data_IF_317328575371
#
_entry.id   IF_317328575371
#
_cell.length_a   1.000
_cell.length_b   1.000
_cell.length_c   1.000
_cell.angle_alpha   90.00
_cell.angle_beta   90.00
_cell.angle_gamma   90.00
#
_symmetry.space_group_name_H-M   'P 1'
#
loop_
_entity.id
_entity.type
_entity.pdbx_description
1 polymer ?
#
# COMPACT_ATOMS: atom_id res chain seq x y z
N UNK A 1 -35.02 -45.02 -24.23
CA UNK A 1 -35.43 -44.20 -24.03
C UNK A 1 -35.35 -44.13 -22.88
N UNK A 2 -35.14 -45.03 -21.96
CA UNK A 2 -35.15 -44.70 -20.02
C UNK A 2 -33.71 -45.11 -19.79
N UNK A 3 -32.97 -44.67 -20.44
CA UNK A 3 -31.29 -45.67 -19.36
C UNK A 3 -30.24 -44.44 -19.97
N UNK A 4 -30.76 -43.13 -21.03
CA UNK A 4 -30.05 -42.03 -21.44
C UNK A 4 -30.59 -40.92 -20.36
N UNK A 5 -31.68 -40.91 -19.62
CA UNK A 5 -32.43 -40.14 -18.89
C UNK A 5 -32.08 -40.56 -17.57
N UNK A 6 -31.60 -41.45 -17.23
CA UNK A 6 -31.27 -41.99 -15.95
C UNK A 6 -29.24 -41.29 -16.10
N UNK A 7 -28.96 -41.62 -16.66
CA UNK A 7 -27.65 -41.27 -17.17
C UNK A 7 -27.20 -39.51 -17.04
N UNK A 8 -27.95 -38.46 -17.60
CA UNK A 8 -28.41 -36.85 -17.66
C UNK A 8 -28.79 -36.71 -16.09
N UNK A 9 -29.29 -37.27 -15.46
CA UNK A 9 -29.75 -37.00 -13.91
C UNK A 9 -28.46 -37.56 -13.00
N UNK A 10 -27.77 -38.75 -13.15
CA UNK A 10 -26.55 -39.05 -12.15
C UNK A 10 -25.50 -38.08 -12.21
N UNK A 11 -24.97 -37.57 -13.52
CA UNK A 11 -24.28 -36.54 -14.18
C UNK A 11 -24.58 -35.34 -13.36
N UNK A 12 -25.46 -34.67 -13.33
CA UNK A 12 -26.14 -33.50 -12.44
C UNK A 12 -25.97 -33.35 -11.16
N UNK A 13 -26.38 -34.60 -10.45
CA UNK A 13 -26.00 -34.85 -8.84
C UNK A 13 -24.83 -34.93 -8.58
N UNK A 14 -23.60 -35.41 -9.56
CA UNK A 14 -22.04 -35.16 -9.65
C UNK A 14 -21.62 -33.53 -9.41
N UNK A 15 -22.47 -32.97 -10.20
CA UNK A 15 -22.17 -31.18 -10.17
C UNK A 15 -22.17 -30.61 -9.03
N UNK A 16 -23.43 -30.91 -8.52
CA UNK A 16 -23.92 -29.87 -7.11
C UNK A 16 -23.17 -30.19 -5.68
N UNK A 17 -22.46 -31.40 -5.61
CA UNK A 17 -21.47 -32.14 -4.56
C UNK A 17 -20.13 -31.26 -4.75
N UNK A 18 -19.91 -30.67 -5.76
CA UNK A 18 -19.17 -29.58 -5.68
C UNK A 18 -19.06 -28.04 -4.82
N UNK A 19 -19.64 -28.78 -3.79
CA UNK A 19 -19.77 -27.33 -2.63
C UNK A 19 -18.36 -26.84 -2.81
N UNK A 20 -18.58 -25.55 -3.25
CA UNK A 20 -16.99 -24.53 -3.47
C UNK A 20 -17.13 -24.52 -1.94
N UNK A 21 -15.91 -24.52 -1.47
CA UNK A 21 -15.81 -24.30 0.07
C UNK A 21 -15.03 -22.59 -0.09
N UNK A 22 -16.54 -21.61 -0.25
CA UNK A 22 -16.04 -20.05 0.35
C UNK A 22 -14.79 -20.05 0.94
N UNK A 23 -13.63 -20.05 1.28
CA UNK A 23 -12.68 -19.63 1.98
C UNK A 23 -13.28 -18.27 2.61
N UNK A 24 -13.66 -18.22 3.46
CA UNK A 24 -13.95 -17.44 5.04
C UNK A 24 -12.53 -16.85 5.17
N UNK A 25 -11.90 -15.97 4.73
CA UNK A 25 -10.78 -15.46 5.16
C UNK A 25 -11.02 -14.73 6.27
N UNK A 26 -11.01 -15.62 7.44
CA UNK A 26 -10.70 -14.76 8.95
C UNK A 26 -10.12 -13.65 8.93
N UNK A 27 -10.96 -12.48 9.25
CA UNK A 27 -10.64 -10.56 8.92
C UNK A 27 -9.57 -11.16 10.28
N UNK A 28 -8.73 -10.84 9.99
CA UNK A 28 -7.71 -10.49 11.14
C UNK A 28 -7.98 -9.48 11.71
N UNK A 29 -7.88 -10.07 13.25
CA UNK A 29 -8.30 -8.62 14.25
C UNK A 29 -7.10 -7.74 14.25
N UNK A 30 -7.57 -6.59 13.83
CA UNK A 30 -6.42 -5.63 14.20
C UNK A 30 -6.90 -4.93 15.17
N UNK A 31 -6.06 -3.87 15.76
CA UNK A 31 -6.39 -2.90 16.56
C UNK A 31 -6.75 -1.69 16.08
N UNK A 32 -7.61 -0.93 16.67
CA UNK A 32 -8.06 0.58 15.86
C UNK A 32 -6.90 0.98 15.81
N UNK A 33 -7.15 2.34 14.54
CA UNK A 33 -5.94 3.12 14.22
C UNK A 33 -5.95 3.93 15.34
N UNK A 34 -4.71 4.80 15.09
CA UNK A 34 -4.65 5.57 16.55
C UNK A 34 -4.09 6.54 16.00
N UNK A 35 -4.67 7.96 15.50
CA UNK A 35 -4.84 9.05 15.13
C UNK A 35 -4.04 10.05 15.91
N UNK A 36 -3.24 10.59 15.45
CA UNK A 36 -2.57 12.06 16.49
C UNK A 36 -3.32 13.32 15.95
N UNK A 37 -2.95 13.89 16.85
CA UNK A 37 -4.33 15.59 16.88
C UNK A 37 -3.59 16.20 15.47
N UNK A 38 -2.56 16.04 15.01
CA UNK A 38 -1.57 16.74 13.94
C UNK A 38 -2.21 16.75 12.46
N UNK A 39 -3.01 15.37 12.48
CA UNK A 39 -3.92 14.63 11.36
C UNK A 39 -5.25 15.96 11.26
N UNK A 40 -5.88 16.58 12.10
CA UNK A 40 -6.61 17.32 12.02
C UNK A 40 -6.52 18.61 11.07
N UNK A 41 -5.40 19.11 10.87
CA UNK A 41 -4.48 20.58 10.42
C UNK A 41 -5.06 20.09 8.95
N UNK A 42 -5.02 20.63 7.93
CA UNK A 42 -5.23 20.78 6.23
C UNK A 42 -3.96 20.00 5.64
N UNK A 43 -4.28 19.82 4.90
CA UNK A 43 -2.90 18.88 3.93
C UNK A 43 -2.21 20.54 3.48
N UNK A 44 -0.64 20.56 3.83
CA UNK A 44 -0.01 21.20 3.23
C UNK A 44 0.35 21.33 1.96
N UNK A 45 0.84 22.76 1.23
CA UNK A 45 1.01 22.87 -0.05
C UNK A 45 2.24 21.42 -0.10
N UNK A 46 3.38 21.33 0.17
CA UNK A 46 3.89 19.89 -0.12
C UNK A 46 3.19 18.61 0.10
N UNK A 47 2.33 18.23 1.14
CA UNK A 47 1.73 16.83 0.96
C UNK A 47 0.47 16.97 -0.14
N UNK A 48 -0.15 18.08 -0.58
CA UNK A 48 -0.55 18.19 -1.72
C UNK A 48 -0.50 18.34 -2.74
N UNK A 49 1.01 18.57 -2.94
CA UNK A 49 1.66 18.17 -4.42
C UNK A 49 2.20 17.02 -4.50
N UNK A 50 2.28 16.42 -3.76
CA UNK A 50 2.78 14.66 -3.60
C UNK A 50 1.68 13.73 -4.06
N UNK A 51 0.73 14.48 -3.53
CA UNK A 51 -0.24 13.65 -3.87
C UNK A 51 -1.01 13.75 -5.60
N UNK A 52 -1.08 15.59 -5.83
CA UNK A 52 -1.18 15.54 -7.29
C UNK A 52 -0.60 14.93 -7.78
N UNK A 53 1.31 15.52 -8.16
CA UNK A 53 2.15 14.51 -8.26
C UNK A 53 1.54 13.29 -9.02
N UNK A 54 1.47 12.23 -8.20
CA UNK A 54 1.06 11.04 -8.42
C UNK A 54 -1.01 10.55 -8.56
N UNK A 55 -1.46 11.27 -8.53
CA UNK A 55 -2.50 10.91 -8.72
C UNK A 55 -3.74 12.08 -9.83
N UNK A 56 -2.98 13.07 -9.88
CA UNK A 56 -2.89 13.71 -11.02
C UNK A 56 -4.60 14.37 -11.03
N UNK A 57 -5.52 13.97 -12.39
CA UNK A 57 -6.70 14.32 -12.21
C UNK A 57 -7.97 13.33 -11.95
N UNK A 58 -7.02 12.28 -11.21
CA UNK A 58 -8.09 11.40 -10.65
C UNK A 58 -7.76 11.61 -8.62
N UNK A 59 -6.94 12.96 -8.63
CA UNK A 59 -6.85 13.40 -6.82
C UNK A 59 -7.89 13.37 -6.15
N UNK A 60 -9.00 14.25 -6.84
CA UNK A 60 -10.74 14.74 -6.58
C UNK A 60 -10.94 13.13 -5.81
N UNK A 61 -11.37 12.51 -6.72
CA UNK A 61 -12.01 11.07 -6.66
C UNK A 61 -11.22 10.53 -6.07
N UNK A 62 -10.49 10.11 -5.92
CA UNK A 62 -9.66 8.72 -5.31
C UNK A 62 -9.44 9.22 -3.60
N UNK A 63 -8.89 10.42 -3.70
CA UNK A 63 -8.52 10.60 -2.31
C UNK A 63 -9.16 11.94 -1.63
N UNK A 64 -9.51 12.91 -2.36
CA UNK A 64 -10.15 14.27 -1.69
C UNK A 64 -11.32 14.11 -1.36
N UNK A 65 -12.40 13.21 -1.93
CA UNK A 65 -13.75 12.97 -2.08
C UNK A 65 -13.78 12.21 -0.49
N UNK A 66 -13.00 11.70 -0.13
CA UNK A 66 -13.26 10.27 1.16
C UNK A 66 -12.41 11.45 2.30
N UNK A 67 -13.15 11.83 3.56
CA UNK A 67 -12.63 12.34 4.32
C UNK A 67 -11.71 11.43 5.11
N UNK A 68 -11.80 10.11 5.14
CA UNK A 68 -10.87 9.43 5.89
C UNK A 68 -9.87 8.99 5.16
N UNK A 69 -10.14 9.00 3.87
CA UNK A 69 -9.09 8.93 2.95
C UNK A 69 -7.89 10.17 3.08
N UNK A 70 -8.24 11.16 2.99
CA UNK A 70 -7.40 12.01 3.38
C UNK A 70 -6.72 12.38 4.58
N UNK A 71 -7.54 11.71 5.51
CA UNK A 71 -7.17 11.90 7.03
C UNK A 71 -5.73 10.27 7.60
N UNK A 72 -6.13 9.20 6.74
CA UNK A 72 -5.06 8.45 5.88
C UNK A 72 -3.91 8.85 5.76
N UNK A 73 -4.08 9.26 4.68
CA UNK A 73 -2.92 10.13 4.05
C UNK A 73 -1.83 11.17 5.03
N UNK A 74 -2.84 12.29 5.63
CA UNK A 74 -1.82 12.92 6.47
C UNK A 74 -1.10 12.13 8.03
N UNK A 75 -2.09 11.02 8.20
CA UNK A 75 -1.46 10.28 9.16
C UNK A 75 0.21 9.53 8.42
N UNK A 76 0.03 9.01 7.30
CA UNK A 76 1.23 8.39 6.73
C UNK A 76 2.01 9.24 6.77
N UNK A 77 1.88 10.49 5.93
CA UNK A 77 2.83 11.25 5.43
C UNK A 77 3.59 12.16 7.08
N UNK A 78 2.62 12.41 8.22
CA UNK A 78 3.50 12.62 8.86
C UNK A 78 3.91 12.21 9.86
N UNK A 79 3.40 11.03 10.35
CA UNK A 79 3.17 9.92 11.58
C UNK A 79 4.29 8.77 11.32
N UNK A 80 4.27 8.25 10.03
CA UNK A 80 4.12 6.63 9.94
C UNK A 80 5.28 6.71 8.79
N UNK A 81 5.93 7.59 7.85
CA UNK A 81 6.95 7.68 6.95
C UNK A 81 7.94 8.02 7.32
N UNK A 82 9.28 7.63 7.56
CA UNK A 82 10.33 8.51 7.96
C UNK A 82 11.53 7.92 7.23
N UNK A 83 11.98 8.89 6.30
CA UNK A 83 13.45 8.68 6.11
C UNK A 83 14.72 9.13 6.80
N UNK A 84 15.51 8.03 7.07
CA UNK A 84 16.61 8.42 7.85
C UNK A 84 17.69 8.01 7.34
N UNK A 85 18.58 8.71 7.51
CA UNK A 85 20.46 8.06 7.05
C UNK A 85 20.48 6.78 8.16
N UNK A 86 21.32 5.45 7.44
CA UNK A 86 21.37 4.23 8.54
C UNK A 86 22.51 3.78 7.94
N UNK A 87 23.87 4.03 7.66
CA UNK A 87 25.01 3.41 6.94
C UNK A 87 25.28 1.78 7.73
N UNK A 88 24.99 1.67 8.65
CA UNK A 88 25.03 0.35 9.63
C UNK A 88 24.29 -0.57 8.63
N UNK A 89 23.13 -0.04 8.39
CA UNK A 89 21.93 -1.28 8.13
C UNK A 89 22.37 -1.18 6.31
N UNK A 90 23.24 -0.33 5.50
CA UNK A 90 23.56 -1.10 3.92
C UNK A 90 23.89 -1.97 3.96
N UNK A 91 24.90 -3.06 4.48
CA UNK A 91 25.43 -4.19 4.31
C UNK A 91 24.29 -5.14 4.54
N UNK A 92 23.15 -4.67 5.41
CA UNK A 92 22.05 -5.96 6.17
C UNK A 92 20.94 -6.71 5.05
N UNK A 93 21.49 -6.65 3.77
CA UNK A 93 20.34 -7.17 2.50
C UNK A 93 18.60 -7.48 3.30
N UNK A 94 19.33 -8.48 3.99
CA UNK A 94 17.64 -8.91 4.35
C UNK A 94 16.66 -8.34 5.54
N UNK A 95 17.17 -6.96 5.74
CA UNK A 95 16.47 -6.56 6.50
C UNK A 95 15.81 -5.21 5.68
N UNK A 96 15.71 -4.82 4.48
CA UNK A 96 15.04 -4.19 3.82
C UNK A 96 14.99 -4.37 1.94
N UNK A 97 14.04 -3.81 1.82
CA UNK A 97 13.96 -3.89 0.01
C UNK A 97 14.30 -2.69 -0.33
N UNK A 98 14.92 -2.81 -1.78
CA UNK A 98 15.07 -1.46 -2.61
C UNK A 98 13.77 -0.57 -3.14
N UNK A 99 13.83 0.56 -3.37
CA UNK A 99 12.59 1.28 -3.90
C UNK A 99 12.76 0.78 -5.34
N UNK A 100 14.09 0.59 -6.01
CA UNK A 100 13.99 0.31 -7.67
C UNK A 100 13.28 -1.31 -7.88
N UNK A 101 13.20 -2.02 -6.87
CA UNK A 101 12.76 -3.04 -6.80
C UNK A 101 11.74 -3.49 -6.79
N UNK A 102 10.62 -2.03 -5.58
CA UNK A 102 9.43 -2.37 -5.63
C UNK A 102 8.32 -1.81 -6.68
N UNK A 103 9.09 -0.83 -8.05
CA UNK A 103 8.51 -0.43 -9.06
C UNK A 103 7.57 0.71 -8.71
N UNK A 104 7.71 2.01 -9.58
CA UNK A 104 6.66 3.00 -9.63
C UNK A 104 4.72 2.73 -9.66
N UNK A 105 4.23 3.59 -8.51
CA UNK A 105 2.95 3.57 -8.41
C UNK A 105 2.52 4.17 -9.50
N UNK A 106 2.42 3.98 -10.56
CA UNK A 106 1.66 4.55 -12.24
C UNK A 106 0.49 4.88 -12.55
N UNK A 107 -0.52 3.71 -10.89
CA UNK A 107 -1.30 3.67 -12.21
C UNK A 107 -2.21 4.89 -12.41
N UNK A 108 -2.52 5.73 -11.41
CA UNK A 108 -3.08 7.03 -12.31
C UNK A 108 -2.23 8.42 -12.85
N UNK A 109 -1.16 8.03 -13.19
CA UNK A 109 0.35 8.80 -13.61
C UNK A 109 1.20 8.31 -14.45
N UNK A 110 0.98 7.86 -15.45
CA UNK A 110 2.33 6.86 -16.32
C UNK A 110 3.33 7.44 -16.52
N UNK A 111 3.57 9.00 -16.35
CA UNK A 111 4.93 9.66 -16.83
C UNK A 111 5.40 9.76 -15.29
N UNK A 112 5.45 9.10 -14.35
CA UNK A 112 6.15 9.14 -12.92
C UNK A 112 7.54 8.40 -13.59
N UNK A 113 8.50 9.05 -13.04
CA UNK A 113 9.86 8.56 -13.60
C UNK A 113 10.34 8.27 -11.77
N UNK A 114 11.36 7.61 -11.78
CA UNK A 114 12.38 6.91 -10.62
C UNK A 114 13.26 7.73 -10.50
N UNK A 115 13.65 8.78 -8.77
CA UNK A 115 14.36 9.27 -8.95
C UNK A 115 15.65 8.90 -9.02
N UNK A 116 16.54 9.30 -9.88
CA UNK A 116 18.08 9.94 -10.04
C UNK A 116 19.11 9.45 -8.20
N UNK A 117 18.43 10.55 -7.52
CA UNK A 117 18.97 10.50 -6.36
C UNK A 117 18.26 11.16 -5.63
N UNK A 118 18.48 10.46 -3.96
CA UNK A 118 17.52 11.18 -3.10
C UNK A 118 17.85 13.22 -2.53
N UNK A 119 16.57 13.58 -2.62
CA UNK A 119 16.69 14.66 -2.40
C UNK A 119 15.89 15.04 -1.69
N UNK A 120 16.02 15.58 0.12
CA UNK A 120 14.58 15.49 0.80
C UNK A 120 13.46 16.59 0.94
N UNK A 121 13.79 17.87 -0.21
CA UNK A 121 13.32 18.91 -0.67
C UNK A 121 12.01 18.68 -1.63
N UNK A 122 12.68 17.59 -2.72
CA UNK A 122 11.89 17.29 -3.88
C UNK A 122 11.23 15.88 -3.84
N UNK A 123 11.52 14.58 -2.90
CA UNK A 123 11.74 13.30 -2.99
C UNK A 123 10.31 13.11 -2.31
N UNK A 124 9.25 12.49 -3.45
CA UNK A 124 8.00 12.45 -3.04
C UNK A 124 7.92 10.70 -2.54
N UNK A 125 7.82 10.26 -1.84
CA UNK A 125 7.33 8.40 -1.12
C UNK A 125 6.23 8.11 -1.89
N UNK A 126 5.33 9.10 -2.05
CA UNK A 126 4.08 8.11 -3.12
C UNK A 126 4.23 7.96 -4.45
N UNK A 127 5.42 8.38 -5.14
CA UNK A 127 5.59 7.68 -6.42
C UNK A 127 5.86 5.95 -6.72
N UNK A 128 6.57 5.42 -5.49
CA UNK A 128 6.84 4.00 -5.50
C UNK A 128 5.56 3.31 -4.91
N UNK A 129 5.18 2.06 -5.20
CA UNK A 129 4.49 0.80 -4.87
C UNK A 129 4.79 0.58 -3.49
N UNK A 130 4.84 1.51 -2.50
CA UNK A 130 5.73 1.14 -1.27
C UNK A 130 4.06 0.63 -0.55
N UNK A 131 4.33 -0.41 0.72
CA UNK A 131 3.10 -1.45 1.05
C UNK A 131 2.54 -0.40 2.20
N UNK A 132 2.18 0.93 1.86
CA UNK A 132 1.93 1.97 3.03
C UNK A 132 1.02 1.65 3.87
N UNK A 133 -0.32 0.74 3.59
CA UNK A 133 -1.39 0.10 4.76
C UNK A 133 -1.70 -1.24 4.89
N UNK A 134 -0.12 -1.97 4.78
CA UNK A 134 -0.27 -3.36 4.99
C UNK A 134 0.18 -3.63 6.32
N UNK A 135 0.15 -5.02 7.03
CA UNK A 135 0.29 -5.25 8.26
C UNK A 135 1.58 -5.20 8.74
N UNK A 136 2.05 -4.53 9.99
CA UNK A 136 3.65 -4.57 10.57
C UNK A 136 4.40 -3.22 9.99
N UNK A 137 5.70 -3.17 9.85
CA UNK A 137 6.06 -1.92 9.64
C UNK A 137 6.91 -3.00 8.69
N UNK A 138 7.35 -1.86 7.62
CA UNK A 138 8.54 -2.12 6.13
C UNK A 138 9.35 -1.15 6.31
N UNK A 139 10.52 -1.40 5.41
CA UNK A 139 11.66 -0.67 5.47
C UNK A 139 11.81 -0.81 3.88
N UNK A 140 12.71 0.12 3.30
CA UNK A 140 13.16 0.17 1.81
C UNK A 140 14.36 0.93 1.92
N UNK A 141 15.54 0.63 0.89
CA UNK A 141 16.51 1.27 0.83
C UNK A 141 16.11 2.26 -0.18
N UNK A 142 16.64 3.64 -0.24
CA UNK A 142 16.78 4.27 -1.20
C UNK A 142 17.90 4.02 -2.55
N UNK A 143 17.38 2.58 -3.19
CA UNK A 143 19.20 2.33 -3.88
C UNK A 143 20.71 2.58 -3.35
N UNK A 144 21.07 3.09 -3.67
CA UNK A 144 22.54 3.49 -3.77
C UNK A 144 23.08 4.12 -2.74
N UNK A 145 21.58 4.77 -2.42
CA UNK A 145 22.37 5.58 -0.77
C UNK A 145 22.48 4.92 0.13
N UNK A 146 22.58 5.66 1.48
CA UNK A 146 22.57 5.35 3.07
C UNK A 146 21.15 5.67 3.42
N UNK A 147 20.12 6.07 2.76
CA UNK A 147 18.60 6.54 3.09
C UNK A 147 18.06 5.40 2.96
N UNK A 148 17.21 5.47 4.33
CA UNK A 148 16.08 4.25 4.35
C UNK A 148 14.45 4.84 4.47
N UNK A 149 13.87 4.51 3.52
CA UNK A 149 12.26 4.62 4.22
C UNK A 149 11.50 3.83 5.30
N UNK A 150 11.69 4.19 6.65
CA UNK A 150 11.07 3.35 7.39
C UNK A 150 9.05 3.56 7.31
N UNK A 151 8.42 2.72 6.82
CA UNK A 151 6.75 2.94 6.97
C UNK A 151 6.55 1.91 8.91
N UNK A 152 6.19 2.72 9.29
CA UNK A 152 5.47 2.37 10.56
C UNK A 152 4.24 1.85 10.16
N UNK A 153 3.83 0.45 11.04
CA UNK A 153 2.59 -0.24 10.92
C UNK A 153 1.70 1.04 11.40
N UNK A 154 -0.06 0.50 10.53
CA UNK A 154 -0.90 1.51 11.11
C UNK A 154 -1.85 0.63 12.08
N UNK A 155 -1.39 -0.69 11.87
CA UNK A 155 -2.38 -1.91 13.18
C UNK A 155 -1.08 -3.01 13.32
N UNK A 156 -1.65 -3.55 14.58
CA UNK A 156 -1.01 -4.32 14.78
C UNK A 156 -1.53 -5.47 15.23
N UNK A 157 -1.24 -6.52 14.73
CA UNK A 157 -1.80 -7.80 14.42
C UNK A 157 -2.56 -7.67 16.14
N UNK A 158 -3.68 -8.43 16.76
CA UNK A 158 -4.14 -8.58 18.06
C UNK A 158 -3.49 -10.03 18.62
#
# INVERSE_FOLDING_TARGET
MKFKVFFTLAFGVLLFAQQGVAQTQKKQQTQLVKYKKNVEAPLTAKEMGMLQEVYQDKLQTYVLSNPQRVKDFKHLLRNRVSIKKRPNLVSNKDKYKLISAVGLFNNYNSNLVLDKSYDASTFNVLKYNLQFFGIGSSMYRIDNTEYFITIKSQTIRK
#
